data_IF_847442554835
#
_entry.id   IF_847442554835
#
_cell.length_a   1.000
_cell.length_b   1.000
_cell.length_c   1.000
_cell.angle_alpha   90.00
_cell.angle_beta   90.00
_cell.angle_gamma   90.00
#
_symmetry.space_group_name_H-M   'P 1'
#
loop_
_entity.id
_entity.type
_entity.pdbx_description
1 polymer ?
#
# COMPACT_ATOMS: atom_id res chain seq x y z
N UNK A 1 -9.89 -8.93 -3.52
CA UNK A 1 -10.36 -9.17 -2.28
C UNK A 1 -11.49 -7.85 -2.64
N UNK A 2 -11.11 -6.45 -3.26
CA UNK A 2 -12.03 -5.78 -3.27
C UNK A 2 -13.52 -5.86 -3.14
N UNK A 3 -13.63 -6.48 -4.96
CA UNK A 3 -15.03 -7.51 -5.61
C UNK A 3 -15.51 -8.10 -4.82
N UNK A 4 -14.81 -8.89 -3.97
CA UNK A 4 -15.41 -9.65 -2.91
C UNK A 4 -16.65 -8.98 -1.71
N UNK A 5 -15.10 -7.56 -1.56
CA UNK A 5 -15.74 -7.24 -0.36
C UNK A 5 -16.88 -6.02 -0.76
N UNK A 6 -16.93 -5.29 -2.39
CA UNK A 6 -18.24 -4.84 -2.39
C UNK A 6 -19.50 -5.63 -2.76
N UNK A 7 -19.32 -7.09 -3.12
CA UNK A 7 -20.12 -7.74 -3.15
C UNK A 7 -20.86 -8.46 -1.66
N UNK A 8 -20.19 -8.22 -0.06
CA UNK A 8 -20.45 -9.02 0.50
C UNK A 8 -21.28 -7.70 1.18
N UNK A 9 -20.89 -6.54 0.95
CA UNK A 9 -21.45 -5.10 1.72
C UNK A 9 -22.64 -4.67 0.66
N UNK A 10 -23.14 -5.68 -0.24
CA UNK A 10 -24.76 -5.56 -0.86
C UNK A 10 -24.12 -4.17 -2.15
N UNK A 11 -23.08 -4.17 -2.43
CA UNK A 11 -22.80 -3.22 -3.36
C UNK A 11 -23.16 -1.61 -3.32
N UNK A 12 -22.71 -1.34 -2.44
CA UNK A 12 -23.62 0.27 -2.29
C UNK A 12 -22.15 0.88 -3.38
N UNK A 13 -22.53 2.13 -4.04
CA UNK A 13 -22.23 2.96 -4.86
C UNK A 13 -20.68 3.81 -4.12
N UNK A 14 -19.73 4.09 -4.24
CA UNK A 14 -18.87 4.61 -3.94
C UNK A 14 -19.37 6.39 -3.69
N UNK A 15 -19.00 7.14 -2.95
CA UNK A 15 -19.20 8.38 -3.07
C UNK A 15 -18.15 9.36 -2.70
N UNK A 16 -17.09 9.27 -2.26
CA UNK A 16 -15.86 9.43 -1.90
C UNK A 16 -14.32 8.44 -1.85
N UNK A 17 -13.30 9.27 -2.17
CA UNK A 17 -12.03 8.48 -1.78
C UNK A 17 -11.16 9.04 -1.23
N UNK A 18 -10.44 8.95 -0.13
CA UNK A 18 -9.36 9.30 0.10
C UNK A 18 -8.00 8.44 -0.18
N UNK A 19 -7.29 8.85 -0.36
CA UNK A 19 -5.78 7.71 -0.46
C UNK A 19 -4.92 8.18 -0.55
N UNK A 20 -3.28 7.47 -0.75
CA UNK A 20 -2.16 7.45 -1.02
C UNK A 20 -1.82 6.65 -1.67
N UNK A 21 -0.36 6.42 -2.80
CA UNK A 21 -0.14 5.50 -3.42
C UNK A 21 1.79 5.75 -3.15
N UNK A 22 2.38 4.63 -2.75
CA UNK A 22 3.72 4.58 -2.38
C UNK A 22 4.52 3.95 -3.23
N UNK A 23 5.76 4.43 -3.82
CA UNK A 23 6.75 3.16 -5.12
C UNK A 23 8.17 3.89 -4.11
N UNK A 24 8.50 2.81 -3.39
CA UNK A 24 9.60 2.98 -2.35
C UNK A 24 10.73 1.99 -3.39
N UNK A 25 10.19 0.81 -3.31
CA UNK A 25 10.94 -0.45 -3.55
C UNK A 25 11.34 -0.77 -4.66
N UNK A 26 10.31 -0.63 -5.89
CA UNK A 26 10.27 -0.88 -7.49
C UNK A 26 11.41 0.04 -7.98
N UNK A 27 11.00 1.27 -7.62
CA UNK A 27 12.16 2.16 -8.34
C UNK A 27 14.06 1.81 -7.56
N UNK A 28 14.12 1.37 -6.59
CA UNK A 28 15.15 0.83 -6.09
C UNK A 28 15.59 -0.50 -6.12
N UNK A 29 14.72 -1.31 -6.86
CA UNK A 29 15.36 -2.58 -7.10
C UNK A 29 15.38 -3.56 -6.12
N UNK A 30 14.31 -3.36 -5.22
CA UNK A 30 14.07 -3.98 -3.58
C UNK A 30 13.10 -5.01 -3.72
N UNK A 31 12.94 -6.57 -3.41
CA UNK A 31 11.75 -7.50 -2.70
C UNK A 31 11.98 -7.92 -4.52
N UNK A 32 12.82 -8.27 -5.46
CA UNK A 32 12.69 -8.72 -6.38
C UNK A 32 12.11 -10.55 -6.19
N UNK A 33 11.47 -10.52 -6.64
CA UNK A 33 10.68 -12.29 -7.24
C UNK A 33 12.06 -13.06 -7.99
N UNK A 34 11.44 -14.11 -7.67
CA UNK A 34 12.02 -14.87 -8.28
C UNK A 34 10.85 -15.53 -10.03
N UNK A 35 10.18 -14.71 -10.05
CA UNK A 35 8.98 -15.18 -11.01
C UNK A 35 9.27 -14.40 -12.36
N UNK A 36 9.47 -15.27 -13.18
CA UNK A 36 9.80 -14.54 -14.47
C UNK A 36 11.87 -14.55 -14.94
N UNK A 37 11.51 -13.75 -16.12
CA UNK A 37 13.01 -13.26 -16.56
C UNK A 37 13.15 -11.77 -15.81
N UNK A 38 14.63 -11.21 -15.20
CA UNK A 38 14.48 -10.37 -14.78
C UNK A 38 15.21 -9.49 -16.17
N UNK A 39 14.18 -8.36 -16.17
CA UNK A 39 14.58 -7.41 -17.26
C UNK A 39 15.89 -5.75 -16.43
N UNK A 40 17.04 -5.92 -16.44
CA UNK A 40 17.47 -5.04 -15.43
C UNK A 40 17.79 -3.32 -16.02
N UNK A 41 17.28 -3.98 -17.02
CA UNK A 41 17.02 -2.22 -18.39
C UNK A 41 15.23 -1.78 -18.06
N UNK A 42 14.53 -2.25 -17.70
CA UNK A 42 13.43 -2.40 -17.63
C UNK A 42 13.14 -1.25 -16.36
N UNK A 43 11.95 -0.27 -16.47
CA UNK A 43 11.52 0.59 -15.56
C UNK A 43 10.24 0.13 -15.07
N UNK A 44 10.37 0.83 -13.21
CA UNK A 44 8.98 0.72 -12.52
C UNK A 44 8.31 1.84 -12.66
N UNK A 45 7.11 1.72 -13.11
CA UNK A 45 6.42 2.53 -13.50
C UNK A 45 4.85 2.10 -12.29
N UNK A 46 4.79 1.43 -11.64
CA UNK A 46 3.45 0.75 -10.83
C UNK A 46 4.05 0.66 -9.15
N UNK A 47 2.79 1.16 -8.65
CA UNK A 47 2.92 1.49 -7.12
C UNK A 47 3.64 -0.28 -6.05
N UNK A 48 4.29 0.55 -5.13
CA UNK A 48 4.17 -0.90 -4.00
C UNK A 48 3.58 -0.94 -3.00
N UNK A 49 2.48 0.33 -2.72
CA UNK A 49 1.79 0.45 -1.56
C UNK A 49 0.53 1.19 -2.26
N UNK A 50 -0.90 0.70 -1.95
CA UNK A 50 -2.02 2.08 -1.91
C UNK A 50 -2.64 1.63 -0.77
N UNK A 51 -2.94 3.00 0.33
CA UNK A 51 -3.95 2.70 1.00
C UNK A 51 -4.76 3.77 1.43
N UNK A 52 -6.34 3.62 1.00
CA UNK A 52 -7.34 4.50 1.00
C UNK A 52 -8.57 3.93 1.74
N UNK A 53 -8.96 4.87 1.96
CA UNK A 53 -10.68 5.38 2.52
C UNK A 53 -11.35 5.30 1.88
N UNK A 54 -12.53 4.43 1.69
CA UNK A 54 -13.79 4.75 0.66
C UNK A 54 -14.64 4.55 1.40
N UNK A 55 -15.43 6.07 1.23
CA UNK A 55 -17.00 6.05 1.75
C UNK A 55 -18.09 5.82 0.49
N UNK A 56 -19.23 4.66 1.06
CA UNK A 56 -20.37 4.73 0.48
C UNK A 56 -21.66 5.05 0.22
N UNK A 57 -22.84 5.59 -0.70
CA UNK A 57 -23.76 6.07 -0.23
C UNK A 57 -24.94 6.08 0.54
N UNK A 58 -24.64 4.44 1.57
CA UNK A 58 -25.23 3.90 2.56
C UNK A 58 -24.27 4.26 4.10
N UNK A 59 -23.31 5.31 3.45
CA UNK A 59 -22.88 5.67 5.21
C UNK A 59 -21.89 4.84 5.63
N UNK A 60 -21.73 3.62 4.63
CA UNK A 60 -20.30 2.52 5.17
C UNK A 60 -19.26 2.89 4.68
N UNK A 61 -17.90 2.41 5.39
CA UNK A 61 -16.75 2.77 4.94
C UNK A 61 -15.81 1.74 4.80
N UNK A 62 -15.04 1.80 3.46
CA UNK A 62 -14.09 0.52 3.46
C UNK A 62 -12.41 1.02 3.45
N UNK A 63 -11.98 0.32 4.34
CA UNK A 63 -10.50 0.75 4.22
C UNK A 63 -9.95 -0.16 3.19
N UNK A 64 -9.28 -0.04 2.28
CA UNK A 64 -8.62 -0.28 1.13
C UNK A 64 -7.08 -0.45 1.39
N UNK A 65 -6.57 -1.36 1.43
CA UNK A 65 -4.45 -1.59 1.61
C UNK A 65 -4.30 -2.85 0.92
N UNK A 66 -3.40 -2.23 -0.52
CA UNK A 66 -3.07 -3.70 -1.91
C UNK A 66 -1.49 -3.22 -1.61
N UNK A 67 -0.42 -4.05 -1.41
CA UNK A 67 0.73 -4.48 -1.42
C UNK A 67 0.99 -5.31 -2.48
N UNK A 68 1.73 -5.89 -3.18
CA UNK A 68 2.71 -6.23 -3.87
C UNK A 68 3.88 -6.98 -3.24
N UNK A 69 4.24 -6.46 -2.29
CA UNK A 69 5.45 -6.99 -1.52
C UNK A 69 4.78 -7.83 -0.33
N UNK A 70 5.08 -8.46 -0.41
CA UNK A 70 4.44 -9.78 0.78
C UNK A 70 5.76 -10.01 1.91
N UNK A 71 5.86 -9.31 3.16
CA UNK A 71 6.46 -10.07 3.93
C UNK A 71 5.98 -10.85 5.29
N UNK A 72 6.47 -12.01 5.24
CA UNK A 72 5.33 -13.12 5.35
C UNK A 72 5.41 -13.48 7.16
N UNK A 73 4.93 -12.27 7.82
CA UNK A 73 4.76 -12.14 9.34
C UNK A 73 3.47 -11.88 9.49
N UNK A 74 2.61 -11.88 9.69
CA UNK A 74 0.96 -11.70 9.96
C UNK A 74 1.12 -10.87 11.65
N UNK A 75 2.08 -10.12 11.33
CA UNK A 75 1.93 -8.39 12.33
C UNK A 75 3.00 -7.63 11.76
N UNK A 76 3.72 -8.05 11.14
CA UNK A 76 5.01 -6.86 10.53
C UNK A 76 4.46 -5.81 9.40
N UNK A 77 2.73 -6.48 8.91
CA UNK A 77 2.63 -5.26 8.05
C UNK A 77 2.11 -4.01 7.93
N UNK A 78 2.28 -4.00 9.11
CA UNK A 78 1.72 -2.48 9.72
C UNK A 78 2.93 -1.77 9.78
N UNK A 79 3.87 -2.57 10.02
CA UNK A 79 5.17 -2.02 10.23
C UNK A 79 6.06 -1.50 8.76
N UNK A 80 6.24 -2.29 8.25
CA UNK A 80 6.48 -2.02 6.65
C UNK A 80 5.62 -0.83 6.37
N UNK A 81 4.43 -1.43 5.78
CA UNK A 81 3.33 0.22 5.17
C UNK A 81 3.91 1.36 6.05
N UNK A 82 4.23 1.32 7.75
CA UNK A 82 4.96 2.72 8.49
C UNK A 82 5.81 3.04 7.30
N UNK A 83 6.88 1.80 7.55
CA UNK A 83 8.41 2.11 7.44
C UNK A 83 8.12 2.71 5.95
N UNK A 84 7.45 2.15 4.63
CA UNK A 84 7.39 2.58 3.16
C UNK A 84 6.79 4.38 3.19
N UNK A 85 5.60 4.35 4.32
CA UNK A 85 4.78 5.78 4.63
C UNK A 85 6.25 6.50 5.03
N UNK A 86 7.26 6.42 6.03
CA UNK A 86 8.53 6.94 6.25
C UNK A 86 9.46 7.57 5.63
N UNK A 87 9.57 6.35 4.81
CA UNK A 87 10.78 6.51 3.44
C UNK A 87 10.14 7.63 2.59
N UNK A 88 8.81 7.38 2.12
CA UNK A 88 8.40 8.12 1.38
C UNK A 88 8.23 9.98 1.62
N UNK A 89 7.83 9.97 2.57
CA UNK A 89 7.25 10.82 3.10
C UNK A 89 8.55 12.11 3.43
N UNK A 90 9.49 12.00 2.83
CA UNK A 90 10.80 12.79 2.71
C UNK A 90 11.52 13.59 3.86
N UNK A 91 12.53 14.54 4.04
CA UNK A 91 13.28 15.00 5.11
C UNK A 91 12.87 15.12 6.58
N UNK A 92 11.78 14.61 6.85
CA UNK A 92 11.63 14.84 8.04
C UNK A 92 12.63 14.19 9.42
N UNK A 93 13.11 14.61 10.32
CA UNK A 93 14.37 14.63 10.96
C UNK A 93 13.61 13.44 12.25
N UNK A 94 13.85 12.56 12.40
CA UNK A 94 14.05 11.71 13.46
C UNK A 94 14.57 12.41 14.83
N UNK A 95 13.31 12.99 15.06
CA UNK A 95 13.40 13.23 16.75
C UNK A 95 13.59 11.84 17.58
N UNK A 96 14.97 11.29 17.80
CA UNK A 96 15.13 11.05 18.71
C UNK A 96 14.53 11.06 20.12
N UNK A 97 13.44 9.94 20.74
CA UNK A 97 13.44 10.30 21.97
C UNK A 97 14.53 9.43 22.60
N UNK A 98 15.15 10.95 23.87
CA UNK A 98 16.59 10.17 24.83
C UNK A 98 15.81 10.06 25.94
N UNK A 99 15.43 9.12 26.44
CA UNK A 99 15.10 8.33 27.72
C UNK A 99 15.94 7.50 28.32
#
# INVERSE_FOLDING_TARGET
MLDLSLYLMGNPKPVSVYGSTYAEFGPKRKGIGTWGTLDWSGFYNVEDLASAMIKMEDGSTLTLEVSWITSVMTGYTNNLILEAIYESSGPYKKLSWIG
#
